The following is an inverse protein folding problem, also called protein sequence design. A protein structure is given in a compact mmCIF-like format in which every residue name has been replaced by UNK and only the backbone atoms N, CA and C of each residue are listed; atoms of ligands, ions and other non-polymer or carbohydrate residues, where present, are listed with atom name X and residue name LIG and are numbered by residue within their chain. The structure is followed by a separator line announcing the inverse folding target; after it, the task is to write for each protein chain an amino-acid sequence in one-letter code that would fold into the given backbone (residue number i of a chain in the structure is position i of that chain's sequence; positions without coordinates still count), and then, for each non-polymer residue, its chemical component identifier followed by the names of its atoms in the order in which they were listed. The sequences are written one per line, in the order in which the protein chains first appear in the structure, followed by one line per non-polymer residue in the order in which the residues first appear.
data_IF_775046416524
#
_entry.id   IF_775046416524
#
_cell.length_a   1.000
_cell.length_b   1.000
_cell.length_c   1.000
_cell.angle_alpha   90.00
_cell.angle_beta   90.00
_cell.angle_gamma   90.00
#
_symmetry.space_group_name_H-M   'P 1'
#
loop_
_entity.id
_entity.type
_entity.pdbx_description
1 polymer ?
#
# COMPACT_ATOMS: atom_id res chain seq x y z
N UNK A 1 -3.32 -39.19 -5.61
CA UNK A 1 -4.06 -38.88 -4.96
C UNK A 1 -5.18 -38.28 -5.24
N UNK A 2 -6.24 -38.53 -4.94
CA UNK A 2 -8.15 -38.58 -6.03
C UNK A 2 -8.56 -37.20 -5.44
N UNK A 3 -8.91 -36.46 -6.56
CA UNK A 3 -9.40 -35.04 -7.06
C UNK A 3 -10.11 -34.34 -6.22
N UNK A 4 -10.85 -35.13 -4.71
CA UNK A 4 -11.85 -34.65 -4.11
C UNK A 4 -11.03 -34.16 -2.88
N UNK A 5 -9.56 -35.00 -2.52
CA UNK A 5 -8.76 -34.00 -1.01
C UNK A 5 -8.11 -32.64 -1.64
N UNK A 6 -8.17 -32.31 -3.14
CA UNK A 6 -7.87 -31.10 -3.47
C UNK A 6 -8.82 -30.05 -3.12
N UNK A 7 -10.09 -30.36 -3.83
CA UNK A 7 -11.11 -29.60 -3.56
C UNK A 7 -11.58 -29.16 -2.05
N UNK A 8 -11.17 -29.57 -1.30
CA UNK A 8 -11.92 -29.80 0.42
C UNK A 8 -10.80 -28.71 0.64
N UNK A 9 -9.67 -29.13 0.95
CA UNK A 9 -8.49 -28.07 1.47
C UNK A 9 -8.64 -26.65 1.08
N UNK A 10 -9.05 -26.42 -0.57
CA UNK A 10 -8.95 -24.87 -0.75
C UNK A 10 -10.02 -24.77 -0.81
N UNK A 11 -11.34 -24.90 -0.51
CA UNK A 11 -12.93 -24.52 -0.11
C UNK A 11 -12.58 -23.97 1.39
N UNK A 12 -11.91 -24.71 2.26
CA UNK A 12 -11.23 -24.42 3.32
C UNK A 12 -10.40 -23.33 3.70
N UNK A 13 -9.42 -23.01 2.80
CA UNK A 13 -8.61 -21.71 2.85
C UNK A 13 -9.25 -20.73 1.92
N UNK A 14 -10.15 -20.99 1.47
CA UNK A 14 -11.70 -20.04 0.48
C UNK A 14 -12.35 -19.66 1.19
N UNK A 15 -12.48 -20.21 2.68
CA UNK A 15 -13.77 -20.03 3.32
C UNK A 15 -12.89 -18.75 4.51
N UNK A 16 -12.11 -19.54 4.78
CA UNK A 16 -11.03 -18.91 5.93
C UNK A 16 -9.86 -17.74 5.65
N UNK A 17 -10.02 -17.35 4.06
CA UNK A 17 -9.69 -16.21 3.37
C UNK A 17 -11.47 -15.21 3.52
N UNK A 18 -12.32 -15.87 2.91
CA UNK A 18 -13.46 -15.49 2.92
C UNK A 18 -14.08 -14.65 4.45
N UNK A 19 -13.65 -15.36 5.60
CA UNK A 19 -14.40 -14.77 6.97
C UNK A 19 -13.22 -13.75 7.28
N UNK A 20 -12.23 -13.72 7.36
CA UNK A 20 -10.98 -12.66 7.73
C UNK A 20 -11.33 -11.52 6.67
N UNK A 21 -11.32 -11.58 5.64
CA UNK A 21 -11.86 -10.69 4.78
C UNK A 21 -12.63 -9.63 4.85
N UNK A 22 -14.14 -10.39 5.73
CA UNK A 22 -14.85 -9.72 6.14
C UNK A 22 -14.77 -8.84 6.76
N UNK A 23 -13.74 -9.44 8.06
CA UNK A 23 -13.53 -8.24 9.23
C UNK A 23 -12.02 -7.23 8.88
N UNK A 24 -11.55 -7.07 7.28
CA UNK A 24 -10.95 -6.21 6.79
C UNK A 24 -11.71 -5.14 6.52
N UNK A 25 -12.83 -5.47 5.84
CA UNK A 25 -13.68 -4.92 5.27
C UNK A 25 -14.53 -3.70 6.06
N UNK A 26 -14.77 -4.41 7.30
CA UNK A 26 -15.22 -4.15 8.63
C UNK A 26 -14.39 -2.81 9.07
N UNK A 27 -12.86 -3.12 9.33
CA UNK A 27 -11.91 -2.34 10.06
C UNK A 27 -11.85 -0.80 9.04
N UNK A 28 -11.74 -0.99 7.67
CA UNK A 28 -11.54 -0.23 6.67
C UNK A 28 -12.58 0.62 7.34
N UNK A 29 -13.95 0.34 6.92
CA UNK A 29 -15.41 0.90 7.31
C UNK A 29 -15.19 1.98 9.13
N UNK A 30 -14.94 0.60 9.76
CA UNK A 30 -14.86 1.83 11.32
C UNK A 30 -13.66 2.34 11.28
N UNK A 31 -12.67 2.75 10.44
CA UNK A 31 -11.62 3.91 10.85
C UNK A 31 -11.67 4.77 10.15
N UNK A 32 -12.90 4.84 8.62
CA UNK A 32 -13.63 5.83 8.39
C UNK A 32 -14.28 6.44 8.93
N UNK A 33 -15.08 5.81 9.57
CA UNK A 33 -16.29 6.18 10.88
C UNK A 33 -15.73 6.92 11.95
N UNK A 34 -14.81 6.29 12.28
CA UNK A 34 -13.86 7.17 13.61
C UNK A 34 -13.23 8.43 13.10
N UNK A 35 -12.58 8.33 12.02
CA UNK A 35 -12.03 9.62 12.06
C UNK A 35 -13.48 10.92 11.49
N UNK A 36 -14.94 10.48 11.35
CA UNK A 36 -15.75 11.36 11.17
C UNK A 36 -15.94 12.02 12.44
N UNK A 37 -15.95 11.53 13.20
CA UNK A 37 -15.92 11.57 15.02
C UNK A 37 -15.32 12.75 15.45
N UNK A 38 -14.29 13.03 14.65
CA UNK A 38 -13.16 13.68 15.32
C UNK A 38 -13.80 14.85 14.96
N UNK A 39 -14.13 15.90 16.28
CA UNK A 39 -14.53 17.73 15.59
C UNK A 39 -13.11 18.51 15.67
N UNK A 40 -13.17 19.28 14.72
CA UNK A 40 -11.42 20.05 14.53
C UNK A 40 -11.88 20.98 15.45
N UNK A 41 -13.21 21.34 15.74
CA UNK A 41 -13.56 23.10 16.08
C UNK A 41 -12.69 22.89 17.74
N UNK A 42 -12.35 21.65 18.34
CA UNK A 42 -11.81 21.61 19.85
C UNK A 42 -10.61 22.35 19.54
N UNK A 43 -9.75 22.10 18.92
CA UNK A 43 -8.21 22.76 18.77
C UNK A 43 -8.14 24.46 18.35
N UNK A 44 -9.10 24.70 17.12
CA UNK A 44 -9.03 26.05 17.03
C UNK A 44 -9.15 26.57 18.44
N UNK A 45 -9.69 26.59 19.67
CA UNK A 45 -9.70 27.18 20.86
C UNK A 45 -8.54 27.55 21.55
N UNK A 46 -7.42 26.35 21.53
CA UNK A 46 -6.26 27.04 21.89
C UNK A 46 -4.95 27.62 21.07
N UNK A 47 -5.74 27.83 19.68
CA UNK A 47 -4.40 28.79 18.81
C UNK A 47 -4.47 30.14 18.79
N UNK A 48 -5.71 30.26 19.12
CA UNK A 48 -5.97 31.94 18.93
C UNK A 48 -5.45 33.29 20.40
N UNK A 49 -5.41 32.74 21.70
CA UNK A 49 -4.73 33.53 23.04
C UNK A 49 -3.37 33.97 22.79
N UNK A 50 -2.21 32.67 22.29
CA UNK A 50 -1.10 33.20 22.25
C UNK A 50 -0.18 34.12 21.61
N UNK A 51 -1.12 34.95 20.94
CA UNK A 51 -0.56 36.20 20.25
C UNK A 51 -1.19 37.78 21.24
N UNK A 52 -1.73 37.31 22.75
CA UNK A 52 -1.80 38.48 23.58
C UNK A 52 -1.29 38.74 24.97
N UNK A 53 -0.40 39.57 24.96
CA UNK A 53 -0.10 39.93 26.25
C UNK A 53 1.55 38.80 26.92
N UNK A 54 2.07 39.66 26.82
CA UNK A 54 3.55 39.67 27.54
C UNK A 54 3.57 40.43 29.24
N UNK A 55 3.05 39.35 30.22
CA UNK A 55 3.92 40.15 31.53
C UNK A 55 3.58 38.66 32.29
N UNK A 56 4.52 38.94 33.38
CA UNK A 56 5.21 38.07 34.02
C UNK A 56 4.13 37.80 35.19
N UNK A 57 4.01 36.43 35.99
CA UNK A 57 3.60 36.57 37.24
C UNK A 57 4.36 35.10 37.80
N UNK A 58 4.77 34.95 39.09
CA UNK A 58 5.02 33.37 39.79
C UNK A 58 3.98 33.31 40.42
N UNK A 59 2.87 32.11 40.77
CA UNK A 59 2.88 31.60 41.98
C UNK A 59 2.65 30.33 41.55
N UNK A 60 3.05 29.45 42.59
CA UNK A 60 2.74 27.98 42.97
C UNK A 60 0.95 28.20 43.50
N UNK A 61 0.58 26.81 43.07
CA UNK A 61 -1.05 26.49 43.37
C UNK A 61 -1.31 25.27 42.93
N UNK A 62 -1.29 24.10 43.29
CA UNK A 62 -1.53 22.44 43.60
C UNK A 62 -3.20 22.94 42.89
N UNK A 63 -3.49 22.63 41.61
CA UNK A 63 -5.30 22.70 41.23
C UNK A 63 -5.63 20.83 41.00
N UNK A 64 -6.04 20.44 41.67
CA UNK A 64 -6.30 19.21 41.71
C UNK A 64 -7.28 18.32 40.41
N UNK A 65 -6.00 17.83 39.89
CA UNK A 65 -6.77 17.25 38.42
C UNK A 65 -8.24 16.34 38.73
N UNK A 66 -9.02 16.52 38.96
CA UNK A 66 -10.46 15.14 38.98
C UNK A 66 -10.63 14.60 37.75
N UNK A 67 -9.63 13.05 37.46
CA UNK A 67 -10.01 12.39 36.99
C UNK A 67 -10.80 12.47 35.76
N UNK A 68 -10.09 12.50 34.49
CA UNK A 68 -10.91 12.21 33.23
C UNK A 68 -10.07 10.98 32.74
N UNK A 69 -10.41 9.40 33.11
CA UNK A 69 -9.82 8.09 33.25
C UNK A 69 -10.78 8.01 30.96
N UNK A 70 -10.34 8.87 30.73
CA UNK A 70 -10.86 8.55 28.88
C UNK A 70 -10.05 6.98 28.45
N UNK A 71 -10.82 6.18 28.99
CA UNK A 71 -10.30 4.97 28.34
C UNK A 71 -8.87 4.84 27.66
N UNK A 72 -7.99 4.26 28.39
CA UNK A 72 -6.44 4.06 27.96
C UNK A 72 -6.93 2.46 26.88
N UNK A 73 -8.24 1.59 26.82
CA UNK A 73 -8.20 0.94 25.80
C UNK A 73 -8.80 1.40 24.30
N UNK A 74 -9.13 2.53 24.46
CA UNK A 74 -9.58 3.44 22.99
C UNK A 74 -8.35 4.02 22.32
N UNK A 75 -7.46 4.14 23.34
CA UNK A 75 -6.21 4.91 22.44
C UNK A 75 -4.86 4.04 22.71
N UNK A 76 -5.66 2.82 22.59
CA UNK A 76 -4.71 2.23 21.72
C UNK A 76 -4.97 1.25 20.53
N UNK A 77 -6.42 2.02 20.64
CA UNK A 77 -7.13 1.58 18.87
C UNK A 77 -6.89 2.29 17.88
N UNK A 78 -6.19 3.75 18.08
CA UNK A 78 -5.92 4.73 17.46
C UNK A 78 -4.65 5.11 17.24
N UNK A 79 -3.63 4.94 16.49
CA UNK A 79 -2.59 5.39 16.40
C UNK A 79 -2.24 7.01 17.21
N UNK A 80 -1.67 6.99 17.87
CA UNK A 80 -1.77 8.23 18.83
C UNK A 80 -1.57 9.62 18.38
N UNK A 81 -1.22 9.61 17.22
CA UNK A 81 -1.33 10.46 15.57
C UNK A 81 -2.30 11.43 16.05
N UNK A 82 -2.29 12.15 16.14
CA UNK A 82 -2.97 13.72 16.22
C UNK A 82 -3.26 13.71 14.66
N UNK A 83 -4.98 13.61 14.11
CA UNK A 83 -5.05 14.01 13.06
C UNK A 83 -5.37 15.30 12.73
N UNK A 84 -4.19 15.73 11.20
CA UNK A 84 -4.33 16.81 11.25
C UNK A 84 -5.31 17.06 10.26
N UNK A 85 -5.67 18.34 9.89
CA UNK A 85 -6.61 19.30 8.98
C UNK A 85 -6.38 18.53 7.37
N UNK A 86 -5.30 18.78 7.13
CA UNK A 86 -5.31 18.41 5.80
C UNK A 86 -5.48 16.46 5.77
N UNK A 87 -5.10 16.07 6.67
CA UNK A 87 -5.36 14.62 6.56
C UNK A 87 -7.08 14.62 6.64
N UNK A 88 -7.50 15.09 7.23
CA UNK A 88 -9.36 14.97 7.86
C UNK A 88 -9.59 15.79 6.79
N UNK A 89 -9.04 16.34 5.61
CA UNK A 89 -9.77 17.07 4.08
C UNK A 89 -9.78 15.97 3.68
N UNK A 90 -8.94 15.02 3.52
CA UNK A 90 -8.31 13.94 2.12
C UNK A 90 -9.06 12.86 2.96
N UNK A 91 -9.38 12.63 3.71
CA UNK A 91 -9.82 11.30 4.23
C UNK A 91 -11.37 11.09 3.41
N UNK A 92 -11.20 9.74 2.80
CA UNK A 92 -12.25 9.38 1.79
C UNK A 92 -13.43 9.36 2.95
N UNK A 93 -15.13 9.30 2.07
CA UNK A 93 -16.09 8.86 3.34
C UNK A 93 -16.79 7.98 3.18
N UNK A 94 -16.08 6.98 2.02
CA UNK A 94 -16.15 5.29 1.71
C UNK A 94 -15.22 5.03 0.92
N UNK A 95 -14.70 3.64 1.59
CA UNK A 95 -13.51 3.15 1.11
C UNK A 95 -13.22 3.41 -0.73
N UNK A 96 -11.77 3.80 -1.47
CA UNK A 96 -12.51 3.68 -2.79
C UNK A 96 -12.18 1.92 -3.43
N UNK A 97 -12.33 1.55 -2.42
CA UNK A 97 -12.16 -0.10 -3.10
C UNK A 97 -13.68 -0.53 -2.74
N UNK A 98 -14.62 -0.12 -2.22
CA UNK A 98 -16.33 -0.59 -1.60
C UNK A 98 -16.38 -1.04 -3.02
N UNK A 99 -17.36 -2.10 -3.29
CA UNK A 99 -17.97 -2.46 -4.21
C UNK A 99 -17.27 -2.88 -5.27
N UNK A 100 -15.91 -2.89 -5.44
CA UNK A 100 -15.03 -2.57 -6.44
C UNK A 100 -15.10 -4.08 -7.14
N UNK A 101 -15.18 -4.67 -8.00
CA UNK A 101 -15.17 -5.92 -8.75
C UNK A 101 -14.17 -5.91 -10.23
N UNK A 102 -13.57 -6.87 -10.20
CA UNK A 102 -12.04 -6.65 -11.51
C UNK A 102 -12.38 -8.40 -11.61
N UNK A 103 -12.33 -8.51 -13.27
CA UNK A 103 -12.01 -9.67 -13.81
C UNK A 103 -10.27 -10.16 -13.67
N UNK A 104 -9.55 -9.46 -13.93
CA UNK A 104 -8.17 -9.75 -14.17
C UNK A 104 -7.32 -8.40 -13.49
N UNK A 105 -6.21 -8.86 -12.73
CA UNK A 105 -5.58 -7.71 -11.62
C UNK A 105 -4.09 -7.97 -12.13
N UNK A 106 -3.27 -7.23 -11.89
CA UNK A 106 -1.87 -7.16 -11.86
C UNK A 106 -1.20 -6.02 -11.47
N UNK A 107 -0.83 -6.50 -10.50
CA UNK A 107 0.05 -6.17 -8.86
C UNK A 107 1.24 -5.98 -9.56
N UNK A 108 1.92 -4.68 -9.85
CA UNK A 108 3.51 -4.88 -10.06
C UNK A 108 4.44 -4.30 -9.12
N UNK A 109 5.25 -5.36 -8.75
CA UNK A 109 6.35 -4.71 -7.45
C UNK A 109 7.71 -4.02 -8.25
N UNK A 110 8.65 -3.72 -7.83
CA UNK A 110 9.66 -3.27 -7.98
C UNK A 110 10.87 -3.52 -8.37
N UNK A 111 10.87 -4.83 -8.26
CA UNK A 111 12.18 -5.69 -8.62
C UNK A 111 12.76 -5.42 -10.04
N UNK A 112 14.33 -5.93 -9.96
CA UNK A 112 14.96 -5.32 -11.28
C UNK A 112 14.85 -6.19 -12.36
N UNK A 113 13.88 -7.49 -11.84
CA UNK A 113 13.60 -8.57 -12.60
C UNK A 113 12.53 -8.06 -13.60
N UNK A 114 12.21 -6.95 -13.50
CA UNK A 114 11.27 -6.54 -15.05
C UNK A 114 12.14 -5.74 -15.81
N UNK A 115 13.54 -5.28 -15.96
CA UNK A 115 14.30 -5.13 -16.78
C UNK A 115 14.22 -6.22 -18.33
N UNK A 116 14.02 -5.51 -19.20
CA UNK A 116 13.66 -6.00 -20.36
C UNK A 116 12.91 -7.05 -20.88
N UNK A 117 12.00 -7.21 -19.68
CA UNK A 117 10.68 -8.17 -19.66
C UNK A 117 9.79 -8.06 -20.71
N UNK A 118 10.25 -6.60 -21.04
CA UNK A 118 8.63 -6.53 -22.31
C UNK A 118 7.68 -6.94 -21.73
N UNK A 119 6.79 -6.64 -20.14
CA UNK A 119 6.01 -6.85 -19.92
C UNK A 119 5.08 -5.85 -20.34
N UNK A 120 5.10 -4.69 -20.54
CA UNK A 120 4.40 -3.64 -20.61
C UNK A 120 3.55 -3.67 -21.39
N UNK A 121 3.15 -4.43 -22.41
CA UNK A 121 1.21 -4.35 -22.82
C UNK A 121 0.84 -5.35 -22.48
N UNK A 122 1.17 -6.53 -21.33
CA UNK A 122 0.62 -7.10 -20.77
C UNK A 122 -0.06 -6.74 -19.49
N UNK A 123 0.67 -6.31 -19.01
CA UNK A 123 0.41 -5.49 -17.67
C UNK A 123 -0.82 -4.23 -18.47
N UNK A 124 -0.48 -3.87 -19.02
CA UNK A 124 -1.75 -2.93 -19.15
C UNK A 124 -3.43 -3.33 -19.73
N UNK A 125 -3.11 -4.53 -20.33
CA UNK A 125 -4.14 -5.26 -20.78
C UNK A 125 -5.31 -5.59 -19.48
N UNK A 126 -4.39 -5.79 -18.12
CA UNK A 126 -5.39 -5.97 -17.04
C UNK A 126 -6.40 -5.13 -16.61
N UNK A 127 -7.51 -5.13 -16.23
CA UNK A 127 -8.82 -4.43 -15.46
C UNK A 127 -8.24 -3.66 -14.96
N UNK A 128 -7.16 -3.76 -13.95
CA UNK A 128 -6.94 -3.08 -12.49
C UNK A 128 -5.78 -3.26 -12.33
N UNK A 129 -4.76 -2.45 -12.23
CA UNK A 129 -2.95 -2.29 -12.05
C UNK A 129 -2.58 -1.88 -10.78
N UNK A 130 -2.33 -2.42 -9.95
CA UNK A 130 -1.89 -2.22 -8.77
C UNK A 130 -0.49 -1.81 -8.87
N UNK A 131 0.35 -0.68 -8.31
CA UNK A 131 1.82 -0.56 -8.29
C UNK A 131 2.44 -0.41 -6.80
N UNK A 132 3.13 -0.52 -6.24
CA UNK A 132 4.10 -0.17 -5.17
C UNK A 132 4.54 1.17 -5.05
N UNK A 133 4.75 1.81 -4.00
CA UNK A 133 5.40 3.17 -3.20
C UNK A 133 5.88 4.26 -4.41
N UNK A 134 5.04 4.27 -5.16
CA UNK A 134 5.09 5.68 -6.66
C UNK A 134 6.47 5.08 -7.31
N UNK A 135 6.58 4.16 -7.81
CA UNK A 135 7.78 3.48 -8.67
C UNK A 135 7.09 4.35 -9.60
N UNK A 136 8.59 4.70 -10.78
CA UNK A 136 8.49 5.34 -12.11
C UNK A 136 8.26 4.15 -12.93
N UNK A 137 7.24 5.14 -13.57
CA UNK A 137 6.31 3.93 -15.01
C UNK A 137 6.72 4.76 -16.27
N UNK A 138 6.95 6.04 -16.73
CA UNK A 138 7.42 6.57 -18.12
C UNK A 138 8.50 6.06 -19.02
N UNK A 139 9.38 6.24 -17.88
CA UNK A 139 10.78 5.38 -18.89
C UNK A 139 10.89 4.25 -18.57
N UNK A 140 10.29 3.57 -18.00
CA UNK A 140 10.03 2.02 -17.99
C UNK A 140 8.90 1.50 -18.75
N UNK A 141 8.31 2.03 -19.49
CA UNK A 141 6.10 1.92 -19.60
C UNK A 141 6.68 0.73 -20.60
N UNK A 142 7.84 0.09 -21.26
CA UNK A 142 7.85 -1.21 -22.65
C UNK A 142 7.53 -2.25 -21.06
N UNK A 143 8.35 -2.27 -20.29
CA UNK A 143 8.66 -3.34 -19.31
C UNK A 143 7.58 -3.49 -18.11
N UNK A 144 7.12 -2.02 -17.51
CA UNK A 144 6.14 -2.00 -16.20
C UNK A 144 4.38 -1.69 -16.82
N UNK A 145 4.87 -1.22 -18.03
CA UNK A 145 3.33 -0.69 -18.89
C UNK A 145 3.42 0.97 -18.14
N UNK A 146 2.31 1.43 -18.30
CA UNK A 146 1.85 3.42 -17.72
C UNK A 146 0.38 2.80 -17.31
N UNK A 147 -0.96 1.91 -17.23
CA UNK A 147 -1.77 1.87 -16.74
C UNK A 147 -1.56 1.91 -14.95
N UNK A 148 -2.34 2.62 -14.30
CA UNK A 148 -2.14 2.75 -12.90
C UNK A 148 -3.62 3.14 -12.54
N UNK A 149 -4.23 1.88 -11.78
CA UNK A 149 -4.94 2.20 -10.82
C UNK A 149 -5.35 2.26 -9.42
N UNK A 150 -4.27 1.72 -8.74
CA UNK A 150 -4.02 2.14 -7.29
C UNK A 150 -2.43 1.87 -7.55
N UNK A 151 -1.86 3.07 -6.60
CA UNK A 151 -0.54 3.30 -6.29
C UNK A 151 -0.70 3.25 -4.83
N UNK A 152 0.50 2.72 -3.83
CA UNK A 152 0.95 3.13 -3.04
C UNK A 152 2.07 4.08 -2.40
N UNK A 153 2.14 4.70 -1.71
CA UNK A 153 3.11 5.62 -1.66
C UNK A 153 3.67 5.47 0.01
N UNK A 154 3.90 4.56 0.74
CA UNK A 154 5.21 4.44 1.41
C UNK A 154 5.86 5.88 2.15
N UNK A 155 5.74 6.67 2.81
CA UNK A 155 6.30 7.88 3.12
C UNK A 155 7.74 8.41 3.42
N UNK A 156 8.65 6.97 3.31
CA UNK A 156 9.90 7.09 3.24
C UNK A 156 10.25 7.41 1.61
N UNK A 157 9.02 6.89 0.83
CA UNK A 157 9.40 7.59 -0.59
C UNK A 157 10.12 9.05 -0.84
N UNK A 158 9.49 9.75 -0.55
CA UNK A 158 9.68 11.48 -0.12
C UNK A 158 11.38 11.54 0.19
N UNK A 159 11.55 10.42 1.04
CA UNK A 159 13.20 11.05 1.72
C UNK A 159 14.10 10.33 0.02
N UNK A 160 13.18 8.92 -0.10
CA UNK A 160 14.89 8.29 -0.55
C UNK A 160 14.74 8.59 -2.31
N UNK A 161 13.75 8.87 -2.74
CA UNK A 161 13.52 9.26 -4.51
C UNK A 161 13.28 11.05 -4.48
N UNK A 162 13.04 11.82 -3.45
CA UNK A 162 12.72 12.75 -3.80
C UNK A 162 12.99 14.09 -3.06
N UNK A 163 14.46 13.31 -1.89
CA UNK A 163 14.89 14.17 -1.24
C UNK A 163 14.51 14.81 0.07
N UNK A 164 13.25 14.28 0.27
CA UNK A 164 12.51 15.41 1.60
C UNK A 164 12.20 16.53 0.92
N UNK A 165 12.10 16.72 -0.33
CA UNK A 165 10.93 17.93 -1.22
C UNK A 165 12.30 19.14 -0.79
N UNK A 166 13.25 19.33 -0.50
CA UNK A 166 14.34 20.24 0.11
C UNK A 166 14.71 21.68 -0.96
N UNK A 167 14.48 21.38 -1.98
CA UNK A 167 14.73 22.21 -3.26
C UNK A 167 13.24 22.52 -4.14
N UNK A 168 13.24 23.48 -4.57
CA UNK A 168 11.90 23.48 -5.90
C UNK A 168 11.78 22.39 -6.50
N UNK A 169 13.02 22.32 -7.28
CA UNK A 169 13.05 21.23 -8.22
C UNK A 169 12.81 19.60 -7.57
N UNK A 170 13.04 19.21 -6.59
CA UNK A 170 12.52 18.19 -5.85
C UNK A 170 11.13 18.14 -5.60
N UNK A 171 10.74 19.42 -5.51
CA UNK A 171 8.95 19.49 -4.96
C UNK A 171 8.40 19.18 -6.32
N UNK A 172 8.99 19.93 -7.63
CA UNK A 172 8.03 19.76 -8.62
C UNK A 172 8.00 18.32 -9.20
N UNK A 173 8.76 17.66 -9.58
CA UNK A 173 9.27 16.40 -9.42
C UNK A 173 8.34 15.22 -8.91
N UNK A 174 8.45 15.51 -7.57
CA UNK A 174 6.85 15.30 -7.13
C UNK A 174 5.90 15.38 -7.25
N UNK A 175 5.65 16.43 -7.77
CA UNK A 175 4.22 16.88 -8.19
C UNK A 175 4.02 16.50 -9.44
N UNK A 176 4.63 16.97 -9.93
CA UNK A 176 4.11 15.77 -11.70
C UNK A 176 4.05 14.26 -11.21
N UNK A 177 4.84 13.65 -10.40
CA UNK A 177 4.57 12.06 -10.28
C UNK A 177 3.20 12.00 -9.51
N UNK A 178 2.40 12.86 -8.64
CA UNK A 178 1.54 12.97 -8.39
C UNK A 178 0.45 13.46 -9.37
N UNK A 179 0.70 14.24 -10.49
CA UNK A 179 -0.50 14.64 -11.07
C UNK A 179 -0.32 13.91 -12.28
N UNK A 180 0.29 12.82 -12.69
CA UNK A 180 0.83 12.01 -13.57
C UNK A 180 -0.51 10.49 -13.23
N UNK A 181 -0.84 10.38 -11.63
CA UNK A 181 -2.00 9.42 -11.22
C UNK A 181 -3.39 9.92 -12.12
N UNK A 182 -3.45 10.82 -12.30
CA UNK A 182 -4.96 11.31 -12.96
C UNK A 182 -6.12 10.20 -12.71
N UNK A 183 -6.50 10.62 -11.36
CA UNK A 183 -7.83 10.10 -10.39
C UNK A 183 -7.65 8.41 -10.40
N UNK A 184 -6.55 8.13 -10.23
CA UNK A 184 -5.84 6.69 -9.10
C UNK A 184 -6.43 6.93 -8.01
N UNK A 185 -6.47 5.75 -7.20
CA UNK A 185 -6.26 5.95 -5.76
C UNK A 185 -4.68 5.81 -5.21
N UNK A 186 -4.49 6.61 -4.72
CA UNK A 186 -3.39 6.81 -4.07
C UNK A 186 -3.09 6.82 -2.31
N UNK A 187 -3.04 5.19 -2.19
CA UNK A 187 -2.94 4.47 -0.82
C UNK A 187 -1.49 5.35 -0.19
N UNK A 188 -1.78 5.42 0.89
CA UNK A 188 -0.89 6.41 1.62
C UNK A 188 -0.89 5.46 3.23
N UNK A 189 -0.06 4.81 3.70
CA UNK A 189 -0.41 4.05 5.11
C UNK A 189 0.38 5.42 5.66
N UNK A 190 -0.60 6.44 6.19
CA UNK A 190 -0.05 7.23 7.11
C UNK A 190 0.25 6.92 8.83
N UNK A 191 -0.47 6.05 9.18
CA UNK A 191 -0.61 5.33 10.05
C UNK A 191 0.71 4.00 10.66
N UNK A 192 1.20 3.64 9.45
CA UNK A 192 1.68 2.32 9.78
C UNK A 192 3.39 2.49 9.53
N UNK A 193 3.97 3.83 9.25
CA UNK A 193 5.11 4.07 9.32
C UNK A 193 5.87 5.51 10.65
N UNK A 194 6.37 4.59 11.14
CA UNK A 194 6.59 5.56 12.40
C UNK A 194 7.78 6.42 11.62
N UNK A 195 7.51 8.17 12.44
CA UNK A 195 8.93 8.71 11.53
C UNK A 195 8.42 9.15 10.02
N UNK A 196 7.08 9.26 9.95
CA UNK A 196 6.30 9.24 8.25
C UNK A 196 6.04 10.30 8.16
N UNK A 197 5.24 11.15 9.53
CA UNK A 197 4.26 11.81 10.13
C UNK A 197 4.30 13.48 8.69
N UNK A 198 5.64 13.84 9.26
CA UNK A 198 5.84 15.36 8.81
C UNK A 198 6.02 15.01 7.19
N UNK A 199 6.63 13.59 6.73
CA UNK A 199 6.24 13.71 5.05
C UNK A 199 5.16 13.33 3.92
N UNK A 200 3.95 12.65 5.67
CA UNK A 200 2.59 12.60 4.54
C UNK A 200 2.29 13.96 4.86
N UNK A 201 2.39 14.64 5.83
CA UNK A 201 1.35 16.01 6.16
C UNK A 201 2.21 16.96 4.82
N UNK A 202 4.08 16.73 3.93
CA UNK A 202 4.37 17.36 2.95
C UNK A 202 3.22 16.98 1.47
N UNK A 203 3.20 15.80 1.63
CA UNK A 203 2.14 14.79 0.75
C UNK A 203 0.86 15.34 0.61
N UNK A 204 0.03 15.93 1.65
CA UNK A 204 -1.18 15.96 1.65
C UNK A 204 -1.57 17.17 1.05
N UNK A 205 -0.56 18.67 1.85
CA UNK A 205 -0.35 19.93 1.49
C UNK A 205 -0.33 20.20 0.31
N UNK A 206 0.72 19.28 -0.61
CA UNK A 206 0.82 19.49 -2.30
C UNK A 206 -0.55 19.39 -2.79
N UNK A 207 -1.14 17.96 -2.58
CA UNK A 207 -2.27 17.38 -3.12
C UNK A 207 -3.48 19.10 -2.91
N UNK A 208 -3.79 19.28 -1.89
CA UNK A 208 -4.36 20.29 -1.47
C UNK A 208 -4.63 21.62 -1.94
N UNK A 209 -3.19 21.91 -2.33
CA UNK A 209 -2.67 23.44 -3.02
C UNK A 209 -2.73 23.41 -4.21
N UNK A 210 -2.42 21.92 -5.05
CA UNK A 210 -2.08 22.01 -6.65
C UNK A 210 -3.45 21.44 -6.89
N UNK A 211 -4.36 20.70 -6.28
CA UNK A 211 -5.77 20.36 -6.48
C UNK A 211 -5.25 19.25 -7.31
N UNK A 212 -4.66 17.95 -7.20
CA UNK A 212 -3.94 16.80 -7.76
C UNK A 212 -5.38 15.85 -7.66
N UNK A 213 -5.44 15.53 -8.56
CA UNK A 213 -6.69 14.53 -9.25
C UNK A 213 -6.15 12.97 -8.73
N UNK A 214 -6.17 12.69 -7.38
CA UNK A 214 -6.10 11.63 -6.83
C UNK A 214 -7.67 11.01 -5.94
N UNK A 215 -7.75 10.22 -5.89
CA UNK A 215 -8.38 9.69 -4.60
C UNK A 215 -7.59 9.00 -3.56
N UNK A 216 -7.80 9.72 -2.58
CA UNK A 216 -6.81 9.21 -1.29
C UNK A 216 -7.56 8.20 -0.52
N UNK A 217 -6.68 7.01 0.25
CA UNK A 217 -6.72 6.27 0.63
C UNK A 217 -5.71 5.89 1.98
N UNK A 218 -6.41 6.18 2.97
CA UNK A 218 -4.96 5.62 4.52
C UNK A 218 -5.29 4.57 5.19
N UNK A 219 -5.16 3.61 5.15
CA UNK A 219 -5.19 1.95 5.91
C UNK A 219 -4.96 2.54 7.46
N UNK A 220 -5.53 1.46 8.21
CA UNK A 220 -5.35 1.60 9.39
C UNK A 220 -4.38 0.60 9.67
N UNK A 221 -3.69 0.55 11.19
CA UNK A 221 -2.78 0.15 11.84
C UNK A 221 -3.49 -1.71 11.85
N UNK A 222 -4.73 -1.50 11.92
CA UNK A 222 -5.85 -2.53 12.12
C UNK A 222 -5.37 -3.72 10.51
N UNK A 223 -5.76 -2.56 9.48
CA UNK A 223 -5.33 -4.13 8.39
C UNK A 223 -4.14 -4.35 8.11
N UNK A 224 -3.36 -3.56 8.86
CA UNK A 224 -1.66 -4.36 8.96
C UNK A 224 -1.33 -5.75 10.03
N UNK A 225 -2.42 -5.31 10.49
CA UNK A 225 -2.04 -6.60 11.85
C UNK A 225 -3.33 -7.73 11.63
N UNK A 226 -4.29 -7.23 10.94
CA UNK A 226 -5.05 -8.54 10.03
C UNK A 226 -4.34 -9.23 9.34
N UNK A 227 -3.37 -8.51 8.05
CA UNK A 227 -2.93 -8.92 7.19
C UNK A 227 -1.46 -10.33 7.86
N UNK A 228 -1.37 -9.42 8.90
CA UNK A 228 0.24 -10.22 9.79
C UNK A 228 -0.54 -11.63 10.30
N UNK A 229 -1.82 -11.59 10.53
CA UNK A 229 -2.78 -12.35 11.98
C UNK A 229 -3.12 -13.37 10.68
N UNK A 230 -3.34 -13.35 9.45
CA UNK A 230 -3.76 -14.22 8.31
C UNK A 230 -2.74 -14.91 7.95
N UNK A 231 -1.90 -14.28 7.56
CA UNK A 231 -0.39 -15.09 6.94
C UNK A 231 0.35 -15.94 8.37
N UNK A 232 0.14 -15.18 9.30
CA UNK A 232 0.94 -16.09 10.49
C UNK A 232 -0.51 -17.19 10.83
N UNK A 233 -1.45 -17.04 10.89
CA UNK A 233 -2.27 -18.44 10.82
C UNK A 233 -2.41 -19.54 9.98
N UNK A 234 -1.73 -19.43 8.41
CA UNK A 234 -1.50 -19.98 7.42
C UNK A 234 -0.10 -20.48 7.69
N UNK A 235 0.79 -20.17 8.40
CA UNK A 235 2.11 -20.82 8.92
C UNK A 235 2.83 -19.90 8.59
N UNK A 236 2.65 -18.96 7.88
CA UNK A 236 3.86 -17.67 6.93
C UNK A 236 4.16 -17.11 8.05
N UNK A 237 5.52 -17.15 8.77
CA UNK A 237 6.12 -16.68 9.95
C UNK A 237 6.77 -15.37 9.31
N UNK A 238 6.02 -14.14 9.03
CA UNK A 238 6.45 -13.36 9.02
C UNK A 238 6.40 -11.77 9.64
N UNK A 239 7.42 -11.10 10.23
CA UNK A 239 7.57 -10.40 10.62
C UNK A 239 6.47 -8.60 10.41
N UNK A 240 6.73 -8.73 9.75
CA UNK A 240 6.02 -7.19 8.73
C UNK A 240 5.98 -7.67 7.12
N UNK A 241 4.73 -8.19 6.99
CA UNK A 241 4.13 -8.05 5.59
C UNK A 241 5.03 -7.15 4.91
N UNK A 242 5.70 -7.13 3.52
CA UNK A 242 5.82 -5.56 2.32
C UNK A 242 4.67 -5.58 2.06
N UNK A 243 5.20 -4.32 1.37
CA UNK A 243 3.94 -4.15 0.38
C UNK A 243 3.15 -4.72 -0.42
N UNK A 244 4.00 -5.35 -1.22
CA UNK A 244 3.45 -6.25 -2.54
C UNK A 244 2.61 -7.40 -1.53
N UNK A 245 3.19 -8.17 -0.89
CA UNK A 245 2.33 -9.15 0.17
C UNK A 245 0.88 -8.57 0.71
N UNK A 246 0.78 -7.38 1.09
CA UNK A 246 0.01 -6.63 1.37
C UNK A 246 -0.77 -6.22 0.35
N UNK A 247 -0.96 -5.92 -0.62
CA UNK A 247 -1.55 -5.14 -1.71
C UNK A 247 -2.36 -6.56 -2.53
N UNK A 248 -1.07 -7.97 -2.61
CA UNK A 248 -1.97 -9.20 -2.76
C UNK A 248 -3.13 -9.75 -2.10
N UNK A 249 -2.88 -9.54 -0.83
CA UNK A 249 -3.84 -9.72 0.56
C UNK A 249 -5.18 -9.17 0.23
N UNK A 250 -5.01 -7.59 -0.21
CA UNK A 250 -6.20 -6.80 -0.64
C UNK A 250 -6.78 -7.08 -1.64
N UNK A 251 -6.19 -7.84 -2.91
CA UNK A 251 -6.62 -7.72 -4.37
C UNK A 251 -7.14 -8.75 -3.97
N UNK A 252 -6.91 -9.82 -3.12
CA UNK A 252 -8.42 -11.06 -2.81
C UNK A 252 -9.85 -10.81 -2.19
N UNK A 253 -10.16 -9.28 -2.29
CA UNK A 253 -10.97 -8.34 -2.20
C UNK A 253 -11.63 -8.43 -3.59
N UNK A 254 -11.39 -8.15 -4.37
CA UNK A 254 -11.92 -7.17 -5.18
C UNK A 254 -11.46 -7.56 -6.90
N UNK A 255 -10.51 -8.81 -6.93
CA UNK A 255 -9.97 -8.86 -8.06
C UNK A 255 -10.27 -10.55 -8.07
N UNK A 256 -10.48 -10.87 -9.70
CA UNK A 256 -11.20 -12.43 -9.33
C UNK A 256 -9.37 -13.33 -10.21
N UNK A 257 -8.94 -13.01 -10.75
CA UNK A 257 -7.58 -13.22 -11.25
C UNK A 257 -6.43 -12.50 -10.80
N UNK A 258 -5.64 -12.93 -10.20
CA UNK A 258 -4.23 -11.73 -9.77
C UNK A 258 -2.95 -12.18 -10.36
N UNK A 259 -2.44 -10.92 -11.04
CA UNK A 259 -0.72 -11.62 -11.82
C UNK A 259 -0.48 -10.96 -10.67
N UNK A 260 1.19 -11.14 -10.73
CA UNK A 260 2.47 -11.05 -9.86
C UNK A 260 3.25 -10.46 -10.90
N UNK A 261 4.10 -9.15 -11.28
CA UNK A 261 5.11 -8.93 -11.79
C UNK A 261 6.20 -8.12 -10.95
N UNK A 262 7.57 -8.64 -11.34
CA UNK A 262 8.51 -7.60 -10.36
C UNK A 262 8.46 -8.02 -8.71
N UNK A 263 8.39 -9.36 -8.65
CA UNK A 263 8.42 -9.78 -7.18
C UNK A 263 9.59 -10.83 -7.19
N UNK A 264 10.52 -10.25 -6.99
CA UNK A 264 11.74 -11.12 -7.25
C UNK A 264 12.89 -10.52 -6.22
N UNK A 265 12.93 -11.06 -5.24
CA UNK A 265 13.99 -10.77 -3.90
C UNK A 265 15.30 -11.57 -3.95
N UNK A 266 16.11 -11.09 -5.27
CA UNK A 266 17.07 -12.19 -5.10
C UNK A 266 18.19 -11.24 -5.73
N UNK A 267 19.30 -11.37 -5.51
CA UNK A 267 20.28 -10.75 -6.53
C UNK A 267 20.48 -11.20 -8.02
N UNK A 268 20.35 -12.46 -8.20
CA UNK A 268 20.44 -13.10 -9.56
C UNK A 268 18.94 -13.62 -9.85
N UNK A 269 18.85 -13.44 -11.38
CA UNK A 269 17.54 -14.37 -12.18
C UNK A 269 18.29 -15.78 -12.00
N UNK A 270 17.26 -16.15 -12.87
CA UNK A 270 17.94 -18.16 -12.72
C UNK A 270 18.46 -18.41 -13.43
N UNK A 271 18.59 -17.61 -14.67
CA UNK A 271 20.55 -17.56 -15.41
C UNK A 271 21.53 -17.06 -15.10
N UNK A 272 21.51 -16.79 -13.33
CA UNK A 272 22.56 -16.07 -12.62
C UNK A 272 22.85 -14.59 -13.28
N UNK A 273 22.02 -14.04 -13.81
CA UNK A 273 22.52 -12.68 -14.47
C UNK A 273 22.33 -11.71 -13.09
N UNK A 274 23.13 -10.63 -13.03
CA UNK A 274 22.40 -10.23 -11.71
C UNK A 274 21.23 -8.79 -11.87
N UNK A 275 21.05 -8.56 -10.81
CA UNK A 275 19.33 -8.20 -10.84
C UNK A 275 19.43 -7.01 -9.57
N UNK A 276 19.11 -5.80 -10.07
CA UNK A 276 18.94 -4.68 -8.94
C UNK A 276 17.95 -5.14 -8.16
N UNK A 277 17.96 -4.46 -6.86
CA UNK A 277 17.23 -4.11 -6.14
C UNK A 277 15.72 -3.67 -6.54
N UNK A 278 15.84 -2.62 -7.31
CA UNK A 278 14.40 -2.09 -7.95
C UNK A 278 14.74 -1.71 -9.37
N UNK A 279 13.86 -1.93 -10.58
CA UNK A 279 14.15 -1.59 -11.87
C UNK A 279 14.44 0.03 -12.37
N UNK A 280 14.56 0.55 -11.09
CA UNK A 280 14.44 2.21 -11.44
C UNK A 280 15.72 3.17 -10.74
N UNK A 281 16.47 2.59 -9.95
CA UNK A 281 17.59 2.86 -9.37
C UNK A 281 18.65 2.54 -8.94
N UNK A 282 19.42 2.54 -8.37
CA UNK A 282 20.30 2.08 -8.05
C UNK A 282 20.81 1.51 -6.28
N UNK A 283 19.96 1.51 -5.85
CA UNK A 283 19.42 1.41 -4.73
C UNK A 283 20.35 -0.53 -4.66
N UNK A 284 21.05 -0.67 -3.17
CA UNK A 284 21.29 -1.99 -3.00
C UNK A 284 20.66 -2.52 -2.23
N UNK A 285 19.51 -3.43 -2.06
CA UNK A 285 19.29 -3.69 -0.18
C UNK A 285 19.36 -5.24 -0.28
N UNK A 286 20.29 -5.31 0.57
CA UNK A 286 20.72 -6.36 1.30
C UNK A 286 18.93 -7.93 1.66
N UNK A 287 18.94 -8.55 1.03
CA UNK A 287 17.79 -9.18 1.01
C UNK A 287 17.47 -9.85 2.14
N UNK A 288 18.55 -10.60 2.58
CA UNK A 288 19.00 -11.16 3.47
C UNK A 288 19.19 -10.79 5.03
N UNK A 289 19.74 -9.46 4.73
CA UNK A 289 20.00 -8.55 6.01
C UNK A 289 19.07 -8.78 7.33
N UNK A 290 18.95 -8.90 8.63
CA UNK A 290 18.86 -9.45 9.84
C UNK A 290 17.88 -8.19 9.98
N UNK A 291 18.25 -6.74 9.93
CA UNK A 291 17.97 -5.73 9.70
C UNK A 291 16.87 -5.21 9.34
N UNK A 292 16.20 -5.87 8.23
CA UNK A 292 15.13 -5.57 7.18
C UNK A 292 14.08 -6.16 7.91
N UNK A 293 13.11 -5.55 8.13
CA UNK A 293 11.76 -5.95 9.08
C UNK A 293 10.90 -6.74 8.10
N UNK A 294 11.19 -7.10 6.86
CA UNK A 294 10.79 -8.26 5.94
C UNK A 294 11.61 -9.08 5.50
N UNK A 295 10.81 -10.56 5.34
CA UNK A 295 11.24 -11.64 5.13
C UNK A 295 11.03 -12.10 3.77
N UNK A 296 11.77 -11.00 2.54
CA UNK A 296 10.93 -11.45 1.35
C UNK A 296 10.96 -12.88 0.54
N UNK A 297 12.57 -13.37 1.14
CA UNK A 297 12.57 -14.60 0.42
C UNK A 297 11.67 -16.18 1.12
N UNK A 298 10.92 -15.38 2.20
CA UNK A 298 9.63 -16.26 2.63
C UNK A 298 8.27 -15.61 1.47
N UNK A 299 8.17 -13.98 1.69
CA UNK A 299 6.93 -13.76 1.01
C UNK A 299 7.02 -14.75 -0.34
N UNK A 300 8.05 -14.18 -1.17
CA UNK A 300 8.51 -15.25 -2.65
C UNK A 300 7.71 -16.54 -2.38
N UNK A 301 8.72 -17.34 -1.75
CA UNK A 301 8.24 -19.02 -1.71
C UNK A 301 6.96 -19.20 -1.37
N UNK A 302 6.39 -18.35 -0.59
CA UNK A 302 4.88 -18.30 -0.63
C UNK A 302 4.05 -18.42 -1.78
N UNK A 303 4.55 -16.94 -1.84
CA UNK A 303 3.59 -16.82 -3.52
C UNK A 303 4.04 -17.76 -4.56
N UNK A 304 5.18 -18.20 -4.48
CA UNK A 304 5.45 -18.95 -5.49
C UNK A 304 5.10 -20.32 -4.99
N UNK A 305 4.46 -20.85 -4.15
CA UNK A 305 3.53 -21.89 -3.63
C UNK A 305 2.15 -21.53 -4.41
N UNK A 306 1.60 -20.67 -3.86
CA UNK A 306 0.15 -20.08 -4.63
C UNK A 306 0.62 -20.27 -5.74
N UNK A 307 1.32 -19.79 -6.57
CA UNK A 307 1.28 -20.04 -7.75
C UNK A 307 1.52 -21.14 -8.41
N UNK A 308 1.90 -22.46 -7.88
CA UNK A 308 1.46 -23.89 -8.17
C UNK A 308 0.45 -24.60 -8.09
N UNK A 309 -0.11 -23.58 -7.21
CA UNK A 309 -1.56 -24.31 -6.90
C UNK A 309 -2.88 -23.63 -8.24
N UNK A 310 -2.43 -22.78 -8.62
CA UNK A 310 -3.69 -21.67 -9.17
C UNK A 310 -3.97 -20.74 -8.57
N UNK A 311 -3.73 -20.00 -7.62
CA UNK A 311 -4.38 -19.14 -6.74
C UNK A 311 -3.80 -18.20 -7.35
N UNK A 312 -2.88 -17.56 -8.09
CA UNK A 312 -2.19 -16.13 -8.81
C UNK A 312 -1.88 -16.92 -9.99
N UNK A 313 -0.91 -15.90 -10.83
CA UNK A 313 0.53 -16.15 -11.56
C UNK A 313 1.32 -15.46 -11.35
N UNK A 314 2.14 -16.04 -11.12
CA UNK A 314 3.66 -15.32 -10.50
C UNK A 314 4.92 -15.27 -11.68
N UNK A 315 4.85 -13.78 -12.24
CA UNK A 315 5.81 -13.78 -13.40
C UNK A 315 7.01 -13.00 -13.56
N UNK A 316 8.02 -14.29 -13.34
CA UNK A 316 9.47 -13.87 -13.00
C UNK A 316 10.41 -13.84 -14.52
N UNK A 317 9.85 -13.77 -15.65
CA UNK A 317 10.77 -13.97 -16.39
C UNK A 317 10.52 -12.21 -17.88
N UNK A 318 10.87 -13.00 -19.02
CA UNK A 318 9.81 -12.28 -20.28
C UNK A 318 8.55 -12.31 -20.73
N UNK A 319 7.84 -11.46 -20.90
CA UNK A 319 6.39 -11.45 -21.09
C UNK A 319 6.55 -11.78 -22.56
N UNK A 320 5.75 -12.73 -23.55
CA UNK A 320 5.45 -12.90 -24.71
C UNK A 320 4.75 -11.89 -25.72
N UNK A 321 5.44 -10.80 -26.45
CA UNK A 321 4.93 -10.02 -27.27
C UNK A 321 3.32 -10.33 -28.20
N UNK A 322 3.56 -11.48 -28.49
CA UNK A 322 2.63 -12.50 -29.64
C UNK A 322 1.18 -13.11 -29.17
N UNK A 323 1.21 -13.52 -27.68
CA UNK A 323 -0.28 -13.88 -27.21
C UNK A 323 -1.33 -13.12 -27.15
N UNK A 324 -1.63 -12.77 -28.61
CA UNK A 324 -3.32 -12.21 -28.71
C UNK A 324 -3.71 -13.15 -28.14
N UNK A 325 -4.71 -12.69 -27.29
CA UNK A 325 -6.31 -13.76 -27.28
C UNK A 325 -6.76 -13.96 -27.98
N UNK A 326 -6.83 -15.66 -28.40
CA UNK A 326 -7.42 -16.28 -29.46
C UNK A 326 -8.94 -15.76 -28.75
N UNK A 327 -9.79 -15.34 -29.62
CA UNK A 327 -11.26 -15.59 -29.78
C UNK A 327 -11.52 -16.82 -29.93
N UNK A 328 -12.05 -17.74 -28.87
CA UNK A 328 -12.75 -18.99 -29.19
C UNK A 328 -13.51 -18.55 -30.21
N UNK A 329 -13.43 -19.24 -31.23
CA UNK A 329 -14.18 -19.23 -32.64
C UNK A 329 -15.26 -20.54 -31.89
N UNK A 330 -16.62 -19.71 -31.44
CA UNK A 330 -17.89 -20.40 -31.28
C UNK A 330 -17.99 -21.22 -32.32
N UNK A 331 -17.71 -22.37 -32.81
CA UNK A 331 -18.48 -23.31 -33.62
C UNK A 331 -19.38 -23.87 -33.07
N UNK A 332 -20.82 -23.71 -33.49
CA UNK A 332 -22.16 -24.59 -33.55
C UNK A 332 -23.15 -23.74 -34.73
#
# INVERSE_FOLDING_TARGET
MPLVFRTLLGFVTLLVVLLIIDDIAEVEEETAKAAAHVNPTSLVRLGIDINRHSASYNNSGKLSSKTWTFNKTLSNLISTTNISENLYRLLPTVSPMKNQHHRRCAIVGNSGIMLNSSCGPEIDLHDFVIRCNLAPVEEYSRDVGWRTNLVTMNPSVVQRAFQDLVSEEWRDRFLQRLQSLSGSVLWIPAFMAKGGEERVEWVLRLILLHTVDVRTAFPSLRLLHAVRGYWLTNNVHIKRPTTGLLMYTMATRFCEEIHLYGFWPFPLDPQGKAVKYHYYDTLKYEYTSSSSPHTMPLEFRTLSALHRQGALRLHTGACDVEKKPQKEIQSN
#
